data_IF_593935808439
#
_entry.id   IF_593935808439
#
_cell.length_a   1.000
_cell.length_b   1.000
_cell.length_c   1.000
_cell.angle_alpha   90.00
_cell.angle_beta   90.00
_cell.angle_gamma   90.00
#
_symmetry.space_group_name_H-M   'P 1'
#
loop_
_entity.id
_entity.type
_entity.pdbx_description
1 polymer ?
#
# COMPACT_ATOMS: atom_id res chain seq x y z
N UNK A 1 21.50 25.26 49.78
CA UNK A 1 21.50 25.70 48.75
C UNK A 1 20.76 24.47 47.24
N UNK A 2 21.28 23.49 48.05
CA UNK A 2 20.19 22.03 46.78
C UNK A 2 19.17 21.87 47.11
N UNK A 3 18.42 22.49 48.46
CA UNK A 3 16.86 21.83 48.41
C UNK A 3 16.55 22.74 47.27
N UNK A 4 16.94 24.84 47.52
CA UNK A 4 16.16 25.76 46.12
C UNK A 4 15.95 25.14 45.36
N UNK A 5 17.14 24.50 44.93
CA UNK A 5 17.23 24.35 43.38
C UNK A 5 16.66 23.02 42.83
N UNK A 6 16.16 22.20 44.14
CA UNK A 6 15.07 21.26 43.68
C UNK A 6 13.97 21.71 43.38
N UNK A 7 13.42 22.72 45.00
CA UNK A 7 12.02 23.32 44.72
C UNK A 7 11.84 24.02 43.61
N UNK A 8 12.55 24.56 42.67
CA UNK A 8 12.59 25.62 41.84
C UNK A 8 12.75 24.62 40.40
N UNK A 9 12.93 23.46 40.52
CA UNK A 9 12.62 22.32 39.02
C UNK A 9 11.57 21.89 39.18
N UNK A 10 10.93 21.49 40.46
CA UNK A 10 9.91 20.52 40.75
C UNK A 10 8.77 21.45 40.44
N UNK A 11 9.00 22.83 40.30
CA UNK A 11 8.33 24.07 40.00
C UNK A 11 8.23 24.08 38.53
N UNK A 12 9.09 24.32 37.55
CA UNK A 12 9.32 23.96 36.13
C UNK A 12 8.64 22.94 35.82
N UNK A 13 8.85 21.71 36.50
CA UNK A 13 8.32 21.19 35.48
C UNK A 13 6.83 20.16 35.46
N UNK A 14 6.43 20.97 37.00
CA UNK A 14 4.65 21.47 36.81
C UNK A 14 4.26 22.07 36.16
N UNK A 15 4.92 23.76 36.06
CA UNK A 15 4.19 24.34 35.14
C UNK A 15 4.48 24.78 33.57
N UNK A 16 5.32 23.31 33.21
CA UNK A 16 5.47 22.59 32.06
C UNK A 16 4.13 21.66 31.68
N UNK A 17 4.24 20.77 32.75
CA UNK A 17 3.30 19.64 32.69
C UNK A 17 1.86 20.46 32.57
N UNK A 18 1.32 21.41 32.99
CA UNK A 18 0.50 21.99 33.18
C UNK A 18 0.02 22.62 31.86
N UNK A 19 1.42 23.38 31.23
CA UNK A 19 1.12 24.11 29.71
C UNK A 19 0.72 22.54 28.64
N UNK A 20 1.57 21.51 28.68
CA UNK A 20 1.74 20.42 27.76
C UNK A 20 -0.06 19.80 27.74
N UNK A 21 -0.81 19.62 28.86
CA UNK A 21 -1.90 19.39 29.15
C UNK A 21 -3.20 20.15 28.80
N UNK A 22 -2.94 21.78 28.77
CA UNK A 22 -3.80 22.98 27.86
C UNK A 22 -3.46 22.45 26.59
N UNK A 23 -2.27 22.54 26.05
CA UNK A 23 -2.41 22.45 24.63
C UNK A 23 -2.95 20.87 23.92
N UNK A 24 -3.11 20.04 25.01
CA UNK A 24 -3.84 18.94 24.43
C UNK A 24 -5.42 19.21 24.68
N UNK A 25 -5.60 19.87 25.28
CA UNK A 25 -7.07 20.02 25.67
C UNK A 25 -7.63 21.10 24.50
N UNK A 26 -6.90 21.98 24.47
CA UNK A 26 -7.04 23.15 23.58
C UNK A 26 -7.37 22.38 21.96
N UNK A 27 -6.46 21.42 21.30
CA UNK A 27 -5.76 20.86 20.38
C UNK A 27 -7.45 19.75 20.11
N UNK A 28 -7.69 18.92 21.36
CA UNK A 28 -8.88 18.02 20.83
C UNK A 28 -10.38 19.06 21.11
N UNK A 29 -9.92 20.24 21.43
CA UNK A 29 -11.34 20.95 21.42
C UNK A 29 -11.14 21.41 19.33
N UNK A 30 -9.92 21.96 19.52
CA UNK A 30 -9.93 22.09 17.89
C UNK A 30 -10.76 21.20 17.06
N UNK A 31 -9.50 19.80 17.26
CA UNK A 31 -10.45 18.51 16.46
C UNK A 31 -11.58 18.66 16.59
N UNK A 32 -12.38 18.71 17.70
CA UNK A 32 -13.87 18.29 17.75
C UNK A 32 -14.50 19.80 16.98
N UNK A 33 -13.98 20.74 16.88
CA UNK A 33 -15.36 21.69 16.12
C UNK A 33 -14.94 22.25 14.72
N UNK A 34 -14.12 20.91 14.03
CA UNK A 34 -14.23 21.00 12.55
C UNK A 34 -15.58 19.91 11.95
N UNK A 35 -16.16 20.88 11.48
CA UNK A 35 -17.39 20.04 10.35
C UNK A 35 -17.26 18.93 9.39
N UNK A 36 -15.97 18.71 9.52
CA UNK A 36 -16.17 17.09 8.89
C UNK A 36 -16.44 15.79 9.99
N UNK A 37 -17.50 15.38 10.05
CA UNK A 37 -18.26 14.39 10.92
C UNK A 37 -17.70 12.65 10.81
N UNK A 38 -17.09 12.72 9.77
CA UNK A 38 -16.23 11.33 9.31
C UNK A 38 -14.64 11.26 9.44
N UNK A 39 -14.06 12.40 9.92
CA UNK A 39 -12.45 12.29 9.96
C UNK A 39 -11.39 12.62 11.13
N UNK A 40 -12.16 13.58 11.45
CA UNK A 40 -12.12 14.42 12.91
C UNK A 40 -12.19 13.30 14.34
N UNK A 41 -12.92 12.89 14.34
CA UNK A 41 -13.41 11.11 15.64
C UNK A 41 -11.99 10.57 15.69
N UNK A 42 -11.17 10.49 14.68
CA UNK A 42 -10.51 9.18 14.62
C UNK A 42 -8.79 9.71 14.85
N UNK A 43 -8.84 11.06 15.15
CA UNK A 43 -7.85 11.69 15.45
C UNK A 43 -6.87 11.47 17.13
N UNK A 44 -6.13 11.35 17.76
CA UNK A 44 -5.63 11.07 19.13
C UNK A 44 -5.25 11.69 19.86
N UNK A 45 -5.15 13.15 20.29
CA UNK A 45 -4.36 14.17 20.37
C UNK A 45 -3.51 13.55 21.55
N UNK A 46 -2.33 14.01 21.85
CA UNK A 46 -1.51 13.67 23.42
C UNK A 46 -0.44 14.83 23.24
N UNK A 47 0.50 14.96 23.77
CA UNK A 47 1.52 15.75 24.61
C UNK A 47 2.67 15.70 23.02
N UNK A 48 3.04 14.74 22.46
CA UNK A 48 3.95 14.42 21.60
C UNK A 48 3.41 14.84 20.09
N UNK A 49 2.29 14.72 19.98
CA UNK A 49 1.46 14.82 18.49
C UNK A 49 0.78 16.10 18.01
N UNK A 50 0.44 16.56 19.29
CA UNK A 50 -0.62 18.49 19.13
C UNK A 50 0.25 19.26 18.56
N UNK A 51 1.03 19.16 18.02
CA UNK A 51 1.25 19.91 16.96
C UNK A 51 1.35 19.74 15.84
N UNK A 52 1.57 18.28 15.30
CA UNK A 52 0.97 17.76 13.89
C UNK A 52 -0.20 17.84 13.98
N UNK A 53 -1.02 17.58 14.65
CA UNK A 53 -2.38 17.64 14.46
C UNK A 53 -2.62 18.78 14.21
N UNK A 54 -2.16 19.53 14.62
CA UNK A 54 -2.57 21.52 14.84
C UNK A 54 -2.18 22.00 13.62
N UNK A 55 -1.07 21.40 13.02
CA UNK A 55 -0.77 22.01 11.92
C UNK A 55 -1.56 21.08 10.64
N UNK A 56 -1.87 20.25 10.89
CA UNK A 56 -2.45 19.56 9.75
C UNK A 56 -4.37 19.86 9.97
N UNK A 57 -4.82 20.16 10.86
CA UNK A 57 -6.34 20.74 10.94
C UNK A 57 -6.34 22.56 10.68
N UNK A 58 -5.26 22.70 11.00
CA UNK A 58 -4.89 24.72 10.13
C UNK A 58 -4.81 24.32 8.98
N UNK A 59 -4.96 23.45 8.14
CA UNK A 59 -4.86 23.22 6.20
C UNK A 59 -6.46 23.20 5.95
N UNK A 60 -6.51 24.28 4.45
CA UNK A 60 -7.60 23.87 3.90
C UNK A 60 -8.47 23.17 3.69
N UNK A 61 -9.24 22.63 3.70
CA UNK A 61 -9.86 21.08 4.56
C UNK A 61 -9.35 20.21 2.85
N UNK A 62 -9.35 20.69 1.23
CA UNK A 62 -9.01 19.79 0.51
C UNK A 62 -7.11 19.11 0.96
N UNK A 63 -6.49 19.81 1.52
CA UNK A 63 -4.81 19.83 1.72
C UNK A 63 -5.59 19.38 3.15
N UNK A 64 -5.68 19.31 4.15
CA UNK A 64 -6.23 18.48 5.08
C UNK A 64 -6.42 16.73 4.70
N UNK A 65 -7.49 16.80 3.96
CA UNK A 65 -7.77 14.99 2.97
C UNK A 65 -6.47 14.89 2.29
N UNK A 66 -6.29 15.57 1.62
CA UNK A 66 -4.74 15.04 1.00
C UNK A 66 -3.74 14.35 1.79
N UNK A 67 -3.54 15.22 3.19
CA UNK A 67 -2.64 14.81 3.82
C UNK A 67 -2.69 13.34 4.50
N UNK A 68 -4.74 13.17 4.68
CA UNK A 68 -4.87 12.14 5.41
C UNK A 68 -5.04 10.91 4.14
N UNK A 69 -4.96 11.08 2.98
CA UNK A 69 -5.03 10.16 2.18
C UNK A 69 -3.24 9.41 2.08
N UNK A 70 -2.34 10.17 2.52
CA UNK A 70 -0.54 9.53 2.77
C UNK A 70 -0.50 9.43 4.12
N UNK A 71 -1.40 9.22 4.72
CA UNK A 71 -1.15 8.84 6.85
C UNK A 71 -0.42 7.73 6.67
N UNK A 72 -0.66 6.83 6.50
CA UNK A 72 0.21 5.05 6.64
C UNK A 72 1.67 5.32 5.86
N UNK A 73 1.94 6.14 5.26
CA UNK A 73 3.39 5.89 4.63
C UNK A 73 4.25 7.54 5.60
N UNK A 74 3.64 7.77 6.99
CA UNK A 74 4.11 8.17 8.00
C UNK A 74 4.52 7.63 9.19
N UNK A 75 5.64 6.68 9.59
CA UNK A 75 5.80 5.84 10.55
C UNK A 75 6.00 7.01 11.51
N UNK A 76 6.57 7.80 11.53
CA UNK A 76 6.93 8.71 12.63
C UNK A 76 5.71 9.13 13.53
N UNK A 77 4.88 9.51 13.14
CA UNK A 77 4.15 10.20 13.63
C UNK A 77 2.62 9.95 13.93
N UNK A 78 2.11 9.39 14.98
CA UNK A 78 0.89 8.64 15.50
C UNK A 78 0.02 9.79 15.90
N UNK A 79 -1.07 9.84 14.76
CA UNK A 79 -1.54 10.59 15.09
C UNK A 79 -3.16 10.24 15.50
N UNK A 80 -2.90 8.97 15.54
CA UNK A 80 -4.50 8.31 15.71
C UNK A 80 -4.50 6.95 14.92
N UNK A 81 -5.74 6.98 14.83
CA UNK A 81 -6.35 5.54 13.90
C UNK A 81 -5.70 5.78 12.26
N UNK A 82 -4.88 5.24 12.26
CA UNK A 82 -4.66 6.03 10.65
C UNK A 82 -5.39 4.89 9.73
N UNK A 83 -5.72 3.90 10.07
CA UNK A 83 -6.69 3.11 8.97
C UNK A 83 -8.19 4.07 9.38
N UNK A 84 -8.81 4.28 9.92
CA UNK A 84 -10.02 5.30 9.60
C UNK A 84 -9.62 6.41 8.78
N UNK A 85 -8.52 6.87 9.58
CA UNK A 85 -7.83 8.15 9.21
C UNK A 85 -7.93 8.37 7.40
N UNK A 86 -7.35 6.78 7.03
CA UNK A 86 -7.02 6.59 5.68
C UNK A 86 -8.56 6.12 5.05
N UNK A 87 -9.22 5.66 5.13
CA UNK A 87 -10.82 5.01 5.15
C UNK A 87 -11.56 6.06 4.50
N UNK A 88 -11.78 6.79 5.66
CA UNK A 88 -12.77 8.06 5.79
C UNK A 88 -12.45 9.18 4.64
N UNK A 89 -10.70 9.37 4.51
CA UNK A 89 -10.54 10.19 3.64
C UNK A 89 -11.00 9.36 2.11
N UNK A 90 -10.57 7.88 1.84
CA UNK A 90 -10.64 7.59 0.53
C UNK A 90 -12.41 7.41 0.20
N UNK A 91 -13.25 7.30 1.25
CA UNK A 91 -14.73 7.26 1.12
C UNK A 91 -15.28 8.78 0.72
N UNK A 92 -14.49 9.92 1.39
CA UNK A 92 -15.20 11.15 0.86
C UNK A 92 -15.17 11.34 -0.60
N UNK A 93 -13.45 11.15 -1.06
CA UNK A 93 -13.19 10.91 -2.50
C UNK A 93 -14.65 10.42 -3.57
N UNK A 94 -14.39 8.96 -2.86
CA UNK A 94 -15.36 8.11 -3.48
C UNK A 94 -17.12 8.90 -3.61
N UNK A 95 -17.30 9.49 -2.49
CA UNK A 95 -18.69 10.22 -1.97
C UNK A 95 -18.83 11.71 -3.31
N UNK A 96 -17.58 12.37 -3.44
CA UNK A 96 -17.45 13.25 -4.25
C UNK A 96 -17.88 12.88 -5.35
N UNK A 97 -16.97 11.66 -6.04
CA UNK A 97 -17.07 11.29 -7.46
C UNK A 97 -18.63 10.59 -7.79
N UNK A 98 -19.58 10.24 -6.66
CA UNK A 98 -20.27 9.88 -7.01
C UNK A 98 -21.70 10.96 -6.84
N UNK A 99 -21.05 12.66 -6.24
CA UNK A 99 -21.81 13.41 -6.07
C UNK A 99 -21.92 13.89 -7.73
N UNK A 100 -20.87 13.01 -8.66
CA UNK A 100 -20.18 14.17 -9.92
C UNK A 100 -19.52 15.63 -9.65
N UNK A 101 -18.33 15.55 -8.49
CA UNK A 101 -18.36 16.53 -7.84
C UNK A 101 -16.74 16.30 -8.42
N UNK A 102 -16.39 16.00 -9.52
CA UNK A 102 -14.89 15.68 -10.08
C UNK A 102 -13.91 16.33 -9.74
N UNK A 103 -14.80 17.73 -10.26
CA UNK A 103 -13.47 18.97 -10.06
C UNK A 103 -13.24 18.96 -8.11
N UNK A 104 -13.64 18.62 -7.52
CA UNK A 104 -13.44 18.77 -5.77
C UNK A 104 -12.32 17.35 -5.70
N UNK A 105 -12.41 16.29 -6.23
CA UNK A 105 -11.42 15.54 -6.39
C UNK A 105 -9.95 15.89 -6.81
N UNK A 106 -9.98 15.95 -8.08
CA UNK A 106 -8.97 16.71 -8.50
C UNK A 106 -8.61 17.69 -8.05
N UNK A 107 -8.96 18.71 -7.20
CA UNK A 107 -8.47 19.63 -6.13
C UNK A 107 -7.59 19.19 -4.99
N UNK A 108 -8.21 17.74 -4.46
CA UNK A 108 -7.75 17.14 -3.64
C UNK A 108 -6.35 16.48 -4.18
N UNK A 109 -6.65 15.86 -5.19
CA UNK A 109 -5.40 14.95 -5.81
C UNK A 109 -4.29 15.90 -6.32
N UNK A 110 -4.57 17.10 -6.77
CA UNK A 110 -3.54 17.96 -7.13
C UNK A 110 -2.59 18.64 -6.04
N UNK A 111 -3.41 18.18 -4.66
CA UNK A 111 -2.39 18.21 -3.56
C UNK A 111 -1.67 17.14 -2.74
N UNK A 112 -2.12 15.77 -3.17
CA UNK A 112 -1.78 14.41 -2.61
C UNK A 112 -0.56 14.29 -3.09
N UNK A 113 0.59 13.92 -2.55
CA UNK A 113 1.61 13.17 -3.34
C UNK A 113 1.30 11.52 -3.64
N UNK A 114 0.98 11.66 -4.47
CA UNK A 114 0.98 10.24 -5.43
C UNK A 114 1.45 9.19 -4.96
N UNK A 115 3.00 9.31 -4.64
CA UNK A 115 4.05 8.04 -4.45
C UNK A 115 3.25 7.39 -2.70
N UNK A 116 3.48 8.38 -1.97
CA UNK A 116 2.78 8.78 -0.43
C UNK A 116 1.35 7.66 -0.56
N UNK A 117 0.33 8.32 -1.51
CA UNK A 117 -0.73 7.95 -1.21
C UNK A 117 -0.96 6.44 -1.67
N UNK A 118 -0.26 6.55 -2.65
CA UNK A 118 -0.02 4.55 -3.08
C UNK A 118 0.53 3.56 -2.20
N UNK A 119 1.68 4.11 -1.80
CA UNK A 119 2.42 3.38 -0.52
C UNK A 119 1.37 3.55 0.78
N UNK A 120 0.45 4.31 1.19
CA UNK A 120 -0.11 4.42 2.35
C UNK A 120 -1.77 4.02 2.25
N UNK A 121 -2.11 3.43 0.51
CA UNK A 121 -2.51 2.38 0.32
C UNK A 121 -2.41 0.80 0.42
N UNK A 122 -1.15 0.56 -0.30
CA UNK A 122 -0.58 -0.59 0.28
C UNK A 122 0.01 -1.11 1.57
N UNK A 123 -0.09 0.21 2.35
CA UNK A 123 -0.04 -0.23 4.17
C UNK A 123 -1.10 0.00 4.72
N UNK A 124 -2.20 -0.07 4.22
CA UNK A 124 -3.58 0.15 4.49
C UNK A 124 -3.91 -1.39 5.25
N UNK A 125 -4.75 -1.22 6.50
CA UNK A 125 -5.35 -2.69 6.76
C UNK A 125 -5.39 -3.46 6.34
N UNK A 126 -6.77 -2.86 5.03
CA UNK A 126 -7.27 -4.18 4.42
C UNK A 126 -7.86 -3.42 2.84
N UNK A 127 -7.86 -4.41 1.91
CA UNK A 127 -8.55 -3.45 0.84
C UNK A 127 -10.13 -4.08 0.75
N UNK A 128 -10.39 -3.10 0.09
CA UNK A 128 -11.39 -2.89 -0.47
C UNK A 128 -11.99 -2.25 -1.99
N UNK A 129 -12.81 -2.98 -2.42
CA UNK A 129 -13.10 -3.50 -3.79
C UNK A 129 -13.42 -1.92 -4.07
N UNK A 130 -14.43 -0.73 -3.75
CA UNK A 130 -14.83 0.47 -3.51
C UNK A 130 -13.20 1.43 -3.68
N UNK A 131 -12.40 1.24 -3.24
CA UNK A 131 -10.61 1.80 -3.66
C UNK A 131 -10.81 1.96 -5.19
N UNK A 132 -11.09 0.78 -5.53
CA UNK A 132 -10.27 0.93 -7.42
C UNK A 132 -11.12 1.91 -8.17
N UNK A 133 -12.12 3.20 -7.80
CA UNK A 133 -11.98 4.45 -8.38
C UNK A 133 -11.19 5.24 -8.42
N UNK A 134 -10.91 5.80 -6.81
CA UNK A 134 -9.64 6.27 -6.37
C UNK A 134 -8.56 5.92 -6.68
N UNK A 135 -8.12 5.01 -6.92
CA UNK A 135 -7.02 4.34 -7.39
C UNK A 135 -6.35 4.42 -8.51
N UNK A 136 -7.58 4.49 -9.57
CA UNK A 136 -7.26 4.20 -10.80
C UNK A 136 -7.38 5.87 -11.46
N UNK A 137 -8.19 6.99 -10.50
CA UNK A 137 -7.55 8.16 -10.43
C UNK A 137 -5.79 8.72 -10.01
N UNK A 138 -6.10 8.13 -9.41
CA UNK A 138 -4.20 8.61 -8.79
C UNK A 138 -3.38 7.91 -9.63
N UNK A 139 -3.60 6.24 -10.20
CA UNK A 139 -2.60 5.57 -10.83
C UNK A 139 -2.43 6.32 -12.38
N UNK A 140 -3.88 6.82 -13.15
CA UNK A 140 -4.01 7.35 -14.17
C UNK A 140 -3.11 7.21 -15.13
N UNK A 141 -2.21 8.19 -15.73
CA UNK A 141 -1.10 7.79 -16.48
C UNK A 141 0.57 7.65 -15.75
N UNK A 142 0.55 7.11 -14.57
CA UNK A 142 1.87 6.84 -14.16
C UNK A 142 1.93 5.24 -13.39
N UNK A 143 1.47 4.50 -14.28
CA UNK A 143 1.02 3.15 -14.62
C UNK A 143 2.34 2.28 -13.97
N UNK A 144 4.01 2.70 -15.09
CA UNK A 144 4.91 2.42 -15.03
C UNK A 144 6.05 2.28 -13.64
N UNK A 145 5.57 4.02 -12.91
CA UNK A 145 6.32 4.72 -12.20
C UNK A 145 5.39 3.76 -10.42
N UNK A 146 4.05 3.87 -10.90
CA UNK A 146 3.74 2.38 -9.63
C UNK A 146 4.06 1.25 -9.94
N UNK A 147 4.39 0.40 -11.00
CA UNK A 147 4.99 -1.18 -10.35
C UNK A 147 6.10 -0.51 -10.14
N UNK A 148 7.07 0.33 -10.30
CA UNK A 148 8.52 0.62 -9.86
C UNK A 148 8.20 0.93 -8.30
N UNK A 149 7.53 1.72 -7.63
CA UNK A 149 6.88 1.74 -6.47
C UNK A 149 6.46 0.54 -5.59
N UNK A 150 5.64 -0.30 -6.29
CA UNK A 150 5.49 -1.12 -5.56
C UNK A 150 6.21 -2.49 -5.32
N UNK A 151 7.70 -2.59 -6.48
CA UNK A 151 9.00 -3.42 -6.42
C UNK A 151 9.62 -2.81 -5.12
N UNK A 152 9.50 -1.32 -5.52
CA UNK A 152 11.02 -1.03 -4.25
C UNK A 152 10.45 -1.14 -2.96
N UNK A 153 8.88 -0.68 -2.81
CA UNK A 153 8.10 -1.15 -1.41
C UNK A 153 8.63 -2.96 -0.98
N UNK A 154 7.86 -3.86 -1.94
CA UNK A 154 8.34 -4.87 -1.82
C UNK A 154 9.57 -5.90 -1.12
N UNK A 155 10.82 -4.69 -2.08
CA UNK A 155 12.37 -5.19 -1.80
C UNK A 155 12.72 -4.58 -0.56
N UNK A 156 11.99 -3.04 0.19
CA UNK A 156 12.33 -2.64 1.29
C UNK A 156 12.02 -3.52 2.80
N UNK A 157 12.56 -3.89 3.59
CA UNK A 157 12.30 -5.08 4.45
C UNK A 157 11.65 -4.38 5.45
N UNK A 158 11.74 -3.36 5.96
CA UNK A 158 11.22 -2.45 6.48
C UNK A 158 9.52 -2.41 6.68
N UNK A 159 9.02 -2.50 4.90
CA UNK A 159 8.03 -2.07 4.82
C UNK A 159 7.07 -3.79 4.49
N UNK A 160 8.00 -4.66 4.25
CA UNK A 160 7.37 -5.89 4.24
C UNK A 160 6.15 -6.61 4.94
N UNK A 161 6.48 -6.56 6.25
CA UNK A 161 5.52 -7.08 7.34
C UNK A 161 3.95 -6.46 7.05
N UNK A 162 3.91 -4.78 6.62
CA UNK A 162 2.66 -4.62 6.91
C UNK A 162 2.32 -3.78 5.24
N UNK A 163 2.57 -4.51 4.56
CA UNK A 163 1.90 -4.69 3.12
C UNK A 163 0.94 -5.29 2.83
N UNK A 164 -0.40 -4.64 2.90
CA UNK A 164 -1.31 -5.91 2.15
C UNK A 164 -1.74 -6.32 0.74
N UNK A 165 -1.59 -7.70 0.67
CA UNK A 165 -1.69 -7.97 -0.12
C UNK A 165 -2.78 -7.88 -1.48
N UNK A 166 -3.95 -7.43 -0.43
CA UNK A 166 -5.18 -7.21 -1.28
C UNK A 166 -4.82 -5.67 -1.98
N UNK A 167 -4.37 -5.03 -1.44
CA UNK A 167 -4.35 -3.72 -1.82
C UNK A 167 -2.56 -3.61 -2.45
N UNK A 168 -1.98 -4.19 -2.61
CA UNK A 168 -0.96 -4.18 -3.77
C UNK A 168 -1.19 -4.83 -5.20
N UNK A 169 -2.14 -5.94 -4.72
CA UNK A 169 -2.89 -6.81 -6.34
C UNK A 169 -3.77 -5.82 -6.52
N UNK A 170 -4.29 -5.18 -6.26
CA UNK A 170 -5.30 -4.29 -7.14
C UNK A 170 -4.29 -3.25 -7.42
N UNK A 171 -3.43 -2.63 -7.13
CA UNK A 171 -2.94 -1.47 -7.27
C UNK A 171 -2.03 -2.23 -8.71
N UNK A 172 -1.08 -3.53 -8.65
CA UNK A 172 -1.00 -3.99 -9.34
C UNK A 172 -1.88 -4.08 -11.01
N UNK A 173 -2.98 -4.57 -10.39
CA UNK A 173 -3.92 -4.79 -11.47
C UNK A 173 -4.33 -3.59 -12.48
N UNK A 174 -4.49 -2.28 -11.60
CA UNK A 174 -4.90 -1.33 -12.02
C UNK A 174 -3.48 -0.40 -13.17
N UNK A 175 -1.98 -0.53 -12.32
CA UNK A 175 -1.48 -0.40 -12.90
C UNK A 175 -0.72 -1.14 -14.82
N UNK A 176 -1.05 -2.33 -14.19
CA UNK A 176 -0.93 -3.18 -15.61
C UNK A 176 -1.93 -2.50 -16.59
N UNK A 177 -2.81 -2.57 -16.12
CA UNK A 177 -4.41 -2.00 -16.91
C UNK A 177 -4.94 -2.95 -18.15
N UNK A 178 -6.00 -2.69 -18.49
CA UNK A 178 -6.53 -3.99 -19.75
C UNK A 178 -6.93 -3.36 -20.96
N UNK A 179 -5.71 -4.00 -21.93
CA UNK A 179 -4.93 -5.00 -21.59
C UNK A 179 -3.93 -4.78 -20.99
N UNK A 180 -3.14 -5.88 -20.82
CA UNK A 180 -1.96 -5.29 -19.64
C UNK A 180 -1.00 -4.73 -20.59
N UNK A 181 0.11 -4.46 -20.06
CA UNK A 181 0.45 -3.54 -20.92
C UNK A 181 2.19 -3.00 -20.19
N UNK A 182 2.57 -4.69 -19.59
CA UNK A 182 3.99 -4.24 -18.78
C UNK A 182 4.81 -4.23 -19.54
N UNK A 183 5.56 -3.78 -18.91
CA UNK A 183 7.43 -3.58 -20.10
C UNK A 183 8.22 -4.49 -19.51
N UNK A 184 8.69 -5.37 -20.63
CA UNK A 184 8.98 -6.57 -20.62
C UNK A 184 10.67 -6.64 -19.67
N UNK A 185 10.94 -5.77 -19.52
CA UNK A 185 12.74 -5.41 -19.17
C UNK A 185 12.04 -4.84 -17.49
N UNK A 186 11.14 -5.07 -17.18
CA UNK A 186 10.60 -4.64 -15.86
C UNK A 186 10.80 -5.76 -14.85
N UNK A 187 11.82 -5.87 -14.09
CA UNK A 187 11.93 -7.00 -12.86
C UNK A 187 10.74 -6.75 -12.10
N UNK A 188 9.34 -8.13 -12.29
CA UNK A 188 8.39 -7.88 -11.49
C UNK A 188 8.44 -9.49 -10.64
N UNK A 189 9.66 -9.52 -10.59
CA UNK A 189 9.86 -11.02 -9.22
C UNK A 189 9.96 -10.54 -7.63
N UNK A 190 9.96 -9.64 -7.22
CA UNK A 190 9.44 -9.00 -6.10
C UNK A 190 8.21 -8.88 -6.07
N UNK A 191 7.00 -8.35 -7.06
CA UNK A 191 6.13 -8.64 -6.87
C UNK A 191 5.47 -9.92 -6.93
N UNK A 192 5.44 -10.87 -7.91
CA UNK A 192 5.76 -12.22 -8.30
C UNK A 192 5.36 -12.76 -6.61
N UNK A 193 6.73 -12.48 -5.67
CA UNK A 193 6.96 -13.54 -4.78
C UNK A 193 6.02 -13.11 -3.81
N UNK A 194 6.04 -11.68 -3.39
CA UNK A 194 4.61 -11.25 -2.54
C UNK A 194 3.52 -11.88 -2.67
N UNK A 195 2.97 -11.72 -3.94
CA UNK A 195 1.35 -12.12 -4.45
C UNK A 195 1.58 -14.09 -4.00
N UNK A 196 2.61 -14.38 -4.42
CA UNK A 196 3.02 -16.09 -4.53
C UNK A 196 2.54 -16.50 -2.94
N UNK A 197 3.52 -15.31 -2.08
CA UNK A 197 3.17 -15.97 -0.69
C UNK A 197 2.21 -15.55 0.58
N UNK A 198 1.16 -14.72 -0.58
CA UNK A 198 0.02 -13.78 -0.32
C UNK A 198 -0.94 -13.38 -0.99
N UNK A 199 -1.40 -15.17 -1.32
CA UNK A 199 -2.63 -15.02 -2.58
C UNK A 199 -4.18 -14.08 -1.92
N UNK A 200 -4.30 -13.22 -2.74
CA UNK A 200 -5.67 -13.03 -2.62
C UNK A 200 -6.89 -12.81 -3.65
N UNK A 201 -8.05 -13.61 -3.19
CA UNK A 201 -8.47 -14.26 -3.81
C UNK A 201 -9.86 -13.28 -4.56
N UNK A 202 -9.63 -12.13 -4.50
CA UNK A 202 -10.30 -10.88 -5.06
C UNK A 202 -10.09 -10.62 -6.20
N UNK A 203 -8.54 -10.47 -6.44
CA UNK A 203 -7.42 -10.47 -7.55
C UNK A 203 -7.14 -10.81 -8.33
N UNK A 204 -6.71 -12.49 -7.28
CA UNK A 204 -6.16 -13.89 -7.86
C UNK A 204 -6.49 -14.07 -9.46
N UNK A 205 -7.49 -13.68 -10.40
CA UNK A 205 -7.47 -14.22 -11.43
C UNK A 205 -7.25 -13.54 -12.04
N UNK A 206 -7.16 -11.75 -12.00
CA UNK A 206 -6.74 -11.11 -12.59
C UNK A 206 -5.36 -10.48 -12.61
N UNK A 207 -4.84 -10.85 -11.63
CA UNK A 207 -3.53 -10.62 -11.25
C UNK A 207 -2.48 -11.94 -11.95
N UNK A 208 -2.75 -13.12 -11.71
CA UNK A 208 -2.53 -14.46 -12.02
C UNK A 208 -2.61 -14.82 -13.65
N UNK A 209 -3.55 -14.45 -14.15
CA UNK A 209 -3.45 -13.92 -15.85
C UNK A 209 -2.67 -12.88 -16.52
N UNK A 210 -2.57 -11.63 -15.91
CA UNK A 210 -1.84 -10.93 -16.24
C UNK A 210 0.02 -11.22 -15.78
N UNK A 211 -0.12 -11.27 -14.70
CA UNK A 211 1.62 -11.63 -14.61
C UNK A 211 2.07 -13.74 -15.37
N UNK A 212 1.24 -14.46 -15.75
CA UNK A 212 1.60 -15.24 -16.49
C UNK A 212 1.88 -14.72 -18.20
N UNK A 213 0.80 -13.58 -18.87
CA UNK A 213 1.09 -13.16 -20.21
C UNK A 213 2.02 -12.27 -19.66
N UNK A 214 2.48 -11.77 -18.76
CA UNK A 214 4.22 -11.24 -18.72
C UNK A 214 5.57 -12.10 -18.68
N UNK A 215 5.15 -13.37 -17.77
CA UNK A 215 6.16 -14.31 -17.59
C UNK A 215 6.76 -14.98 -18.94
N UNK A 216 5.34 -15.45 -20.08
CA UNK A 216 5.10 -16.05 -21.24
C UNK A 216 6.30 -15.03 -21.81
N UNK A 217 6.25 -13.67 -22.20
CA UNK A 217 7.36 -12.57 -22.84
C UNK A 217 8.22 -12.40 -21.91
N UNK A 218 8.47 -12.34 -21.05
CA UNK A 218 9.69 -12.30 -20.47
C UNK A 218 11.24 -13.19 -20.28
N UNK A 219 12.16 -12.90 -20.54
CA UNK A 219 13.27 -13.86 -20.18
C UNK A 219 13.30 -13.84 -18.97
N UNK A 220 12.75 -15.55 -18.67
CA UNK A 220 12.98 -15.87 -16.97
C UNK A 220 14.68 -15.59 -16.48
N UNK A 221 15.81 -16.26 -16.99
CA UNK A 221 16.90 -15.86 -16.73
C UNK A 221 17.14 -14.30 -16.11
N UNK A 222 16.72 -13.56 -16.45
CA UNK A 222 16.27 -12.17 -16.13
C UNK A 222 16.01 -11.44 -14.87
N UNK A 223 15.45 -12.62 -14.45
CA UNK A 223 14.36 -11.87 -13.51
C UNK A 223 15.39 -12.53 -11.99
N UNK A 224 15.50 -11.70 -11.03
CA UNK A 224 16.06 -11.72 -9.75
C UNK A 224 15.95 -12.97 -8.90
N UNK A 225 14.52 -13.22 -8.60
CA UNK A 225 13.51 -13.74 -7.29
C UNK A 225 13.25 -14.96 -8.54
N UNK A 226 14.27 -15.73 -9.31
CA UNK A 226 13.44 -16.74 -10.03
C UNK A 226 12.76 -18.07 -9.17
N UNK A 227 12.99 -18.51 -7.88
CA UNK A 227 12.43 -19.12 -6.66
C UNK A 227 10.98 -18.84 -6.36
N UNK A 228 10.84 -17.62 -6.49
CA UNK A 228 9.38 -16.81 -5.97
C UNK A 228 8.16 -16.88 -7.29
N UNK A 229 9.15 -16.95 -8.56
CA UNK A 229 8.22 -17.26 -9.85
C UNK A 229 7.98 -18.77 -9.90
N UNK A 230 8.64 -19.59 -9.65
CA UNK A 230 8.53 -21.06 -9.83
C UNK A 230 7.39 -21.29 -8.52
N UNK A 231 7.46 -20.97 -7.33
CA UNK A 231 6.43 -20.78 -6.77
C UNK A 231 5.29 -20.61 -7.36
N UNK A 232 5.20 -19.13 -7.32
CA UNK A 232 3.97 -18.39 -8.16
C UNK A 232 3.27 -19.62 -9.43
N UNK A 233 4.00 -20.10 -10.07
CA UNK A 233 3.50 -20.97 -11.19
C UNK A 233 3.07 -21.82 -10.46
N UNK A 234 3.23 -22.76 -9.38
CA UNK A 234 3.13 -23.83 -9.22
C UNK A 234 1.71 -23.26 -7.88
N UNK A 235 1.49 -22.24 -7.42
CA UNK A 235 0.09 -21.99 -7.28
C UNK A 235 -0.74 -21.77 -8.20
N UNK A 236 -0.30 -21.21 -9.62
CA UNK A 236 -1.55 -20.97 -10.42
C UNK A 236 -2.19 -22.76 -11.20
N UNK A 237 -1.17 -23.67 -11.05
CA UNK A 237 -2.03 -24.82 -11.28
C UNK A 237 -2.51 -25.65 -10.08
N UNK A 238 -2.43 -25.10 -8.53
CA UNK A 238 -3.02 -25.83 -7.62
C UNK A 238 -4.46 -25.71 -7.29
N UNK A 239 -5.33 -26.48 -7.60
CA UNK A 239 -7.05 -26.03 -7.57
C UNK A 239 -7.54 -26.06 -6.47
N UNK A 240 -6.41 -26.05 -5.32
CA UNK A 240 -6.85 -26.34 -3.86
C UNK A 240 -6.38 -24.93 -3.36
N UNK A 241 -5.80 -23.69 -3.81
CA UNK A 241 -4.95 -22.78 -3.27
C UNK A 241 -6.07 -22.02 -2.81
N UNK A 242 -6.12 -21.54 -1.52
CA UNK A 242 -6.80 -20.55 -0.66
C UNK A 242 -6.12 -19.49 -0.16
N UNK A 243 -6.83 -18.24 0.18
CA UNK A 243 -6.07 -17.12 0.54
C UNK A 243 -6.38 -17.12 2.02
N UNK A 244 -5.87 -15.87 2.46
CA UNK A 244 -5.44 -16.18 4.27
C UNK A 244 -7.15 -16.53 4.80
N UNK A 245 -8.09 -16.09 4.07
CA UNK A 245 -9.40 -16.25 4.48
C UNK A 245 -10.07 -17.67 4.04
N UNK A 246 -9.05 -18.85 3.95
CA UNK A 246 -9.82 -19.70 3.42
C UNK A 246 -10.82 -19.69 2.04
N UNK A 247 -10.52 -19.00 1.30
CA UNK A 247 -11.37 -18.34 0.29
C UNK A 247 -10.62 -19.06 -1.24
N UNK A 248 -11.30 -20.20 -1.72
CA UNK A 248 -10.67 -20.43 -2.84
C UNK A 248 -9.99 -19.40 -4.31
N UNK A 249 -9.21 -19.78 -4.18
CA UNK A 249 -8.70 -18.25 -5.63
C UNK A 249 -8.48 -19.29 -6.74
N UNK A 250 -9.76 -18.77 -7.58
CA UNK A 250 -9.47 -19.27 -9.36
C UNK A 250 -8.51 -19.10 -10.34
N UNK A 251 -8.29 -19.82 -10.97
CA UNK A 251 -7.21 -19.77 -11.66
C UNK A 251 -7.69 -20.20 -13.30
N UNK A 252 -7.80 -18.98 -14.25
CA UNK A 252 -8.15 -19.44 -15.62
C UNK A 252 -7.42 -20.87 -16.23
N UNK A 253 -7.98 -21.72 -16.80
CA UNK A 253 -7.88 -22.67 -17.73
C UNK A 253 -6.70 -22.22 -18.46
N UNK A 254 -6.68 -21.12 -19.49
CA UNK A 254 -5.73 -20.44 -19.87
C UNK A 254 -3.80 -20.27 -19.19
N UNK A 255 -4.18 -19.48 -17.90
CA UNK A 255 -3.46 -19.06 -16.56
C UNK A 255 -2.46 -20.68 -16.20
N UNK A 256 -3.72 -21.52 -16.31
CA UNK A 256 -3.12 -23.18 -15.73
C UNK A 256 -2.39 -23.41 -16.82
N UNK A 257 -2.62 -23.50 -17.90
CA UNK A 257 -1.75 -24.12 -18.92
C UNK A 257 -0.55 -23.71 -19.12
N UNK A 258 -0.37 -22.10 -19.48
CA UNK A 258 0.90 -21.29 -19.34
C UNK A 258 1.71 -21.45 -18.16
N UNK A 259 0.92 -21.81 -17.34
CA UNK A 259 2.07 -21.91 -16.24
C UNK A 259 2.65 -23.00 -16.13
N UNK A 260 1.96 -24.41 -17.00
CA UNK A 260 2.22 -25.64 -17.04
C UNK A 260 3.65 -25.39 -17.76
N UNK A 261 2.97 -24.96 -19.21
CA UNK A 261 4.55 -24.63 -20.19
C UNK A 261 5.44 -23.90 -19.49
N UNK A 262 5.42 -22.85 -18.58
CA UNK A 262 6.75 -22.43 -18.16
C UNK A 262 7.11 -23.17 -17.25
N UNK A 263 6.48 -23.91 -16.12
CA UNK A 263 7.47 -24.81 -15.47
C UNK A 263 8.16 -26.33 -15.80
N UNK A 264 7.32 -26.20 -17.22
CA UNK A 264 8.36 -27.74 -17.96
C UNK A 264 9.73 -27.14 -18.61
N UNK A 265 9.72 -26.09 -18.99
CA UNK A 265 10.05 -25.04 -19.70
C UNK A 265 11.47 -24.69 -19.08
N UNK A 266 11.70 -24.05 -17.65
CA UNK A 266 12.30 -24.25 -16.62
C UNK A 266 12.75 -25.18 -15.89
N UNK A 267 12.11 -26.30 -15.85
CA UNK A 267 13.03 -27.57 -15.29
C UNK A 267 13.79 -28.21 -16.28
N UNK A 268 13.36 -28.16 -17.16
CA UNK A 268 14.47 -28.89 -18.86
C UNK A 268 16.01 -28.12 -18.95
N UNK A 269 15.75 -26.44 -18.46
CA UNK A 269 17.06 -25.69 -18.30
C UNK A 269 18.19 -25.81 -17.03
N UNK A 270 17.76 -27.00 -16.40
CA UNK A 270 18.69 -27.02 -15.05
C UNK A 270 19.37 -28.09 -14.69
N UNK A 271 19.31 -29.04 -16.02
CA UNK A 271 20.15 -30.18 -16.41
C UNK A 271 21.52 -29.87 -16.58
N UNK A 272 22.42 -30.42 -15.50
CA UNK A 272 23.68 -30.46 -15.65
C UNK A 272 24.30 -30.41 -16.60
N UNK A 273 25.12 -29.46 -17.21
CA UNK A 273 25.67 -30.01 -18.72
C UNK A 273 27.00 -31.22 -18.22
N UNK A 274 26.69 -32.25 -18.57
CA UNK A 274 28.37 -33.24 -17.86
C UNK A 274 29.40 -32.76 -18.65
N UNK A 275 30.33 -32.06 -17.70
CA UNK A 275 31.81 -32.18 -17.98
C UNK A 275 31.89 -33.08 -18.78
N UNK A 276 32.67 -32.64 -20.10
CA UNK A 276 33.10 -33.59 -20.84
C UNK A 276 34.72 -33.58 -19.85
N UNK A 277 35.32 -34.32 -19.71
CA UNK A 277 36.31 -34.72 -19.22
C UNK A 277 36.97 -34.86 -20.33
N UNK A 278 37.65 -34.33 -21.00
CA UNK A 278 38.59 -34.79 -22.47
C UNK A 278 40.27 -35.44 -21.72
N UNK A 279 39.99 -36.58 -21.42
CA UNK A 279 41.65 -37.44 -21.21
C UNK A 279 42.20 -37.40 -22.70
#
# INVERSE_FOLDING_TARGET
MFMAREEEREKEAEQKAKEESRTVELTNFLVRQRTDDSLSPFFTTTSENCTDILDLISLPFERFVAKCLCINDHDDINLGDHHSIFFWSVNYCDDLLRANRRGEVTRILSRVDLFSAVRSFALAHSYSLWYDPFLKLIIADRKIDILHLLNELLLTPRDRPNVNSGCVSAAFVIAAGSPPQLPSHLDLSPIIGHIAQHPSWVNWREISDTLIAYLVQCDMPTLSERSAVHEFLQQCIDMELCDYDGIPCDTSEETLHAAQALLDRTSSLDIPQPHLIFD
#
